data_IF_862495962852
#
_entry.id   IF_862495962852
#
_cell.length_a   1.000
_cell.length_b   1.000
_cell.length_c   1.000
_cell.angle_alpha   90.00
_cell.angle_beta   90.00
_cell.angle_gamma   90.00
#
_symmetry.space_group_name_H-M   'P 1'
#
loop_
_entity.id
_entity.type
_entity.pdbx_description
1 polymer ?
#
# COMPACT_ATOMS: atom_id res chain seq x y z
N UNK A 1 -33.79 12.21 -3.03
CA UNK A 1 -32.64 11.40 -2.30
C UNK A 1 -32.23 9.57 -2.77
N UNK A 2 -33.35 8.50 -2.95
CA UNK A 2 -33.44 7.17 -2.73
C UNK A 2 -32.86 6.99 -4.45
N UNK A 3 -33.53 7.77 -5.68
CA UNK A 3 -32.97 7.35 -6.69
C UNK A 3 -31.69 7.57 -7.28
N UNK A 4 -30.97 8.52 -6.70
CA UNK A 4 -29.58 9.01 -6.82
C UNK A 4 -28.94 7.46 -6.44
N UNK A 5 -29.11 7.77 -4.56
CA UNK A 5 -28.51 6.17 -4.25
C UNK A 5 -28.15 4.82 -4.79
N UNK A 6 -29.74 4.90 -5.77
CA UNK A 6 -29.84 3.45 -6.39
C UNK A 6 -28.88 2.88 -7.37
N UNK A 7 -29.12 4.67 -8.17
CA UNK A 7 -28.16 5.11 -9.74
C UNK A 7 -26.60 5.16 -9.33
N UNK A 8 -25.91 5.99 -8.05
CA UNK A 8 -24.84 5.84 -7.77
C UNK A 8 -24.29 3.99 -7.37
N UNK A 9 -25.38 3.18 -6.77
CA UNK A 9 -25.41 1.71 -6.21
C UNK A 9 -24.79 0.83 -7.61
N UNK A 10 -25.89 1.24 -8.88
CA UNK A 10 -25.64 0.75 -9.88
C UNK A 10 -24.53 0.68 -10.53
N UNK A 11 -23.80 1.86 -10.53
CA UNK A 11 -22.89 2.47 -11.17
C UNK A 11 -21.75 2.00 -10.49
N UNK A 12 -21.78 1.60 -9.18
CA UNK A 12 -19.97 1.10 -8.70
C UNK A 12 -20.34 -0.43 -8.52
N UNK A 13 -21.33 -1.11 -9.04
CA UNK A 13 -21.72 -2.41 -9.39
C UNK A 13 -21.43 -2.74 -10.79
N UNK A 14 -20.92 -2.08 -11.82
CA UNK A 14 -20.67 -1.98 -12.92
C UNK A 14 -19.92 -3.01 -13.61
N UNK A 15 -20.02 -3.84 -14.94
CA UNK A 15 -18.80 -4.49 -15.10
C UNK A 15 -17.55 -3.42 -15.76
N UNK A 16 -18.60 -2.38 -16.33
CA UNK A 16 -18.08 -1.97 -17.17
C UNK A 16 -16.99 -0.67 -16.42
N UNK A 17 -17.35 -0.31 -14.81
CA UNK A 17 -15.82 0.57 -14.28
C UNK A 17 -15.55 -0.44 -13.77
N UNK A 18 -15.39 -1.79 -13.65
CA UNK A 18 -14.62 -2.48 -13.19
C UNK A 18 -13.64 -2.92 -13.61
N UNK A 19 -13.85 -3.07 -14.97
CA UNK A 19 -12.59 -3.40 -16.44
C UNK A 19 -11.90 -1.86 -16.52
N UNK A 20 -12.29 -0.59 -15.74
CA UNK A 20 -11.79 0.60 -16.04
C UNK A 20 -11.06 0.53 -15.02
N UNK A 21 -10.97 0.64 -13.71
CA UNK A 21 -10.73 0.79 -12.93
C UNK A 21 -9.66 -0.43 -12.40
N UNK A 22 -9.45 -2.06 -13.23
CA UNK A 22 -8.69 -2.87 -12.87
C UNK A 22 -7.58 -2.55 -14.35
N UNK A 23 -8.09 -2.01 -15.03
CA UNK A 23 -7.26 -1.39 -15.99
C UNK A 23 -6.31 -0.38 -15.65
N UNK A 24 -6.81 0.45 -15.25
CA UNK A 24 -5.77 1.71 -14.16
C UNK A 24 -4.93 1.04 -13.46
N UNK A 25 -5.45 0.48 -12.58
CA UNK A 25 -4.77 -0.46 -11.36
C UNK A 25 -3.55 -1.09 -12.09
N UNK A 26 -3.74 -1.46 -13.15
CA UNK A 26 -2.76 -2.47 -13.70
C UNK A 26 -1.80 -1.47 -14.33
N UNK A 27 -2.16 -0.53 -15.06
CA UNK A 27 -1.07 0.39 -15.93
C UNK A 27 -0.61 1.32 -14.24
N UNK A 28 -0.93 1.28 -13.70
CA UNK A 28 -0.34 1.89 -12.10
C UNK A 28 0.67 1.29 -11.83
N UNK A 29 0.07 -0.28 -11.82
CA UNK A 29 1.29 -1.11 -10.82
C UNK A 29 2.38 -1.16 -11.69
N UNK A 30 1.80 -1.80 -12.90
CA UNK A 30 3.36 -1.83 -13.86
C UNK A 30 4.32 -0.56 -13.91
N UNK A 31 3.56 0.88 -14.07
CA UNK A 31 4.89 2.01 -13.57
C UNK A 31 5.04 1.79 -12.21
N UNK A 32 4.88 1.51 -11.23
CA UNK A 32 5.42 1.55 -9.66
C UNK A 32 5.97 0.33 -9.98
N UNK A 33 5.86 -0.81 -10.84
CA UNK A 33 7.36 -1.73 -10.93
C UNK A 33 8.05 -1.61 -11.37
N UNK A 34 8.47 -0.12 -12.01
CA UNK A 34 9.49 0.29 -13.18
C UNK A 34 9.99 1.47 -12.06
N UNK A 35 9.06 1.66 -11.48
CA UNK A 35 9.84 2.87 -10.43
C UNK A 35 10.47 2.37 -9.36
N UNK A 36 10.26 1.09 -9.08
CA UNK A 36 10.70 0.78 -7.36
C UNK A 36 12.13 -0.49 -7.94
N UNK A 37 11.80 -0.29 -9.27
CA UNK A 37 13.51 -0.90 -9.71
C UNK A 37 14.52 -0.37 -9.95
N UNK A 38 14.06 1.45 -10.56
CA UNK A 38 15.24 2.60 -10.55
C UNK A 38 15.06 3.26 -9.21
N UNK A 39 14.44 3.44 -8.15
CA UNK A 39 14.26 4.29 -7.18
C UNK A 39 14.41 3.55 -5.34
N UNK A 40 14.10 2.69 -6.15
CA UNK A 40 14.10 1.70 -4.81
C UNK A 40 12.90 1.60 -4.22
N UNK A 41 12.12 0.58 -3.19
CA UNK A 41 11.01 0.30 -2.69
C UNK A 41 10.51 1.31 -1.76
N UNK A 42 11.29 2.34 -1.13
CA UNK A 42 10.65 3.29 -0.30
C UNK A 42 10.24 4.31 -1.16
N UNK A 43 11.26 4.39 -1.88
CA UNK A 43 10.57 5.49 -3.07
C UNK A 43 9.28 5.89 -4.11
N UNK A 44 8.87 3.90 -4.36
CA UNK A 44 7.44 3.94 -4.89
C UNK A 44 6.55 3.94 -3.64
N UNK A 45 6.41 3.10 -2.26
CA UNK A 45 6.23 3.35 -1.49
C UNK A 45 5.70 4.86 -0.92
N UNK A 46 6.36 6.26 -0.95
CA UNK A 46 6.27 7.28 -0.54
C UNK A 46 5.19 7.85 -1.99
N UNK A 47 5.75 8.04 -3.61
CA UNK A 47 5.21 8.14 -4.33
C UNK A 47 3.87 7.70 -4.96
N UNK A 48 3.58 6.32 -4.70
CA UNK A 48 2.64 5.78 -5.40
C UNK A 48 1.34 5.26 -3.94
N UNK A 49 2.35 4.01 -3.53
CA UNK A 49 1.28 3.43 -2.17
C UNK A 49 0.63 4.19 -1.46
N UNK A 50 1.62 5.30 -1.05
CA UNK A 50 1.11 6.29 -0.06
C UNK A 50 0.55 7.34 0.07
N UNK A 51 -0.30 7.45 -1.75
CA UNK A 51 -0.83 8.59 -1.92
C UNK A 51 -2.42 8.54 -1.97
N UNK A 52 -2.94 9.51 -1.73
CA UNK A 52 -4.53 9.69 -1.51
C UNK A 52 -5.04 8.92 -2.91
N UNK A 53 -4.50 9.27 -4.18
CA UNK A 53 -5.47 8.85 -5.25
C UNK A 53 -4.96 7.12 -5.36
N UNK A 54 -4.06 6.65 -5.20
CA UNK A 54 -3.94 5.29 -5.16
C UNK A 54 -4.56 4.58 -3.98
N UNK A 55 -4.97 5.19 -2.84
CA UNK A 55 -5.82 4.45 -2.43
C UNK A 55 -7.44 4.74 -2.73
N UNK A 56 -7.68 5.73 -3.14
CA UNK A 56 -9.11 6.03 -3.82
C UNK A 56 -9.23 5.25 -4.74
N UNK A 57 -7.85 4.58 -5.44
CA UNK A 57 -7.90 3.54 -6.70
C UNK A 57 -8.40 1.91 -6.04
N UNK A 58 -7.49 1.92 -5.39
CA UNK A 58 -7.66 0.26 -4.27
C UNK A 58 -9.31 0.20 -3.90
N UNK A 59 -9.51 1.59 -3.10
CA UNK A 59 -10.89 2.05 -2.22
C UNK A 59 -11.93 1.53 -3.31
N UNK A 60 -12.03 2.43 -4.29
CA UNK A 60 -12.92 2.01 -5.91
C UNK A 60 -12.62 0.57 -5.96
N UNK A 61 -12.00 0.09 -6.31
CA UNK A 61 -11.74 -1.07 -6.91
C UNK A 61 -13.06 -2.32 -6.01
N UNK A 62 -12.05 -2.16 -4.18
CA UNK A 62 -13.09 -3.01 -3.20
C UNK A 62 -14.46 -2.47 -3.28
N UNK A 63 -15.07 -1.21 -3.39
CA UNK A 63 -16.44 -1.07 -3.40
C UNK A 63 -17.16 -1.18 -4.66
N UNK A 64 -16.52 -1.66 -5.61
CA UNK A 64 -16.95 -1.79 -6.92
C UNK A 64 -17.12 -3.33 -6.96
N UNK A 65 -16.41 -4.38 -6.21
CA UNK A 65 -16.62 -5.80 -6.01
C UNK A 65 -17.44 -6.15 -4.89
N UNK A 66 -17.32 -5.32 -3.89
CA UNK A 66 -18.23 -5.73 -3.19
C UNK A 66 -19.64 -5.26 -2.98
N UNK A 67 -20.56 -4.46 -4.35
CA UNK A 67 -21.08 -3.91 -4.71
C UNK A 67 -21.79 -4.80 -5.53
N UNK A 68 -20.81 -5.68 -6.88
CA UNK A 68 -21.28 -6.23 -7.53
C UNK A 68 -21.22 -7.90 -6.83
N UNK A 69 -20.90 -7.81 -5.89
CA UNK A 69 -20.83 -9.08 -5.44
C UNK A 69 -22.52 -9.27 -4.27
N UNK A 70 -22.75 -8.23 -3.63
CA UNK A 70 -24.02 -7.78 -2.86
C UNK A 70 -25.29 -8.13 -4.32
N UNK A 71 -25.21 -7.35 -5.26
CA UNK A 71 -26.44 -7.62 -6.27
C UNK A 71 -26.58 -8.82 -6.59
N UNK A 72 -25.70 -9.44 -6.83
CA UNK A 72 -26.30 -11.38 -6.86
C UNK A 72 -26.55 -12.25 -5.66
N UNK A 73 -26.89 -11.69 -4.71
CA UNK A 73 -27.69 -12.30 -3.58
C UNK A 73 -29.20 -12.26 -3.59
N UNK A 74 -29.78 -13.96 -3.29
CA UNK A 74 -29.07 -14.95 -2.56
C UNK A 74 -28.34 -15.66 -3.33
N UNK A 75 -26.81 -16.03 -2.83
CA UNK A 75 -26.24 -16.88 -3.85
C UNK A 75 -26.78 -18.39 -4.18
N UNK A 76 -26.34 -19.01 -5.01
CA UNK A 76 -26.67 -19.92 -5.40
C UNK A 76 -25.53 -21.37 -5.51
N UNK A 77 -25.61 -22.32 -5.18
CA UNK A 77 -24.81 -23.43 -4.75
C UNK A 77 -23.88 -23.91 -6.44
N UNK A 78 -24.25 -23.38 -7.30
CA UNK A 78 -23.40 -23.23 -8.52
C UNK A 78 -22.75 -22.16 -8.76
N UNK A 79 -22.95 -21.26 -8.00
CA UNK A 79 -22.31 -19.53 -7.90
C UNK A 79 -20.96 -19.36 -7.28
N UNK A 80 -20.34 -21.30 -6.41
CA UNK A 80 -19.38 -20.61 -5.50
C UNK A 80 -18.07 -20.75 -5.88
N UNK A 81 -17.83 -20.45 -6.86
CA UNK A 81 -16.38 -20.23 -7.70
C UNK A 81 -17.25 -18.64 -7.74
N UNK A 82 -17.88 -17.85 -7.98
CA UNK A 82 -18.06 -16.56 -8.07
C UNK A 82 -17.81 -15.62 -6.95
N UNK A 83 -18.35 -16.19 -6.01
CA UNK A 83 -18.49 -15.94 -4.58
C UNK A 83 -17.09 -15.79 -3.99
N UNK A 84 -16.29 -17.40 -3.80
CA UNK A 84 -15.14 -17.33 -3.15
C UNK A 84 -14.40 -16.56 -4.14
N UNK A 85 -14.05 -16.22 -5.29
CA UNK A 85 -12.96 -14.73 -5.66
C UNK A 85 -13.48 -13.81 -5.28
N UNK A 86 -14.78 -13.67 -5.54
CA UNK A 86 -15.08 -11.95 -4.90
C UNK A 86 -14.63 -12.06 -3.36
N UNK A 87 -15.29 -12.46 -2.87
CA UNK A 87 -14.92 -12.98 -1.19
C UNK A 87 -13.24 -13.16 -0.80
N UNK A 88 -12.44 -13.73 -1.94
CA UNK A 88 -11.03 -13.65 -1.77
C UNK A 88 -10.35 -12.32 -2.31
N UNK A 89 -10.80 -11.52 -3.13
CA UNK A 89 -10.29 -10.42 -3.42
C UNK A 89 -10.65 -9.17 -2.21
N UNK A 90 -12.17 -9.29 -1.42
CA UNK A 90 -12.22 -8.43 -0.67
C UNK A 90 -11.38 -8.87 0.55
N UNK A 91 -11.50 -10.05 0.95
CA UNK A 91 -10.62 -10.48 2.20
C UNK A 91 -9.05 -9.81 1.75
N UNK A 92 -8.13 -9.80 0.47
CA UNK A 92 -7.12 -9.19 0.17
C UNK A 92 -6.67 -8.05 0.31
N UNK A 93 -8.07 -7.27 0.21
CA UNK A 93 -8.04 -5.88 0.12
C UNK A 93 -7.92 -5.27 1.25
N UNK A 94 -8.95 -5.95 2.54
CA UNK A 94 -8.70 -5.54 3.44
C UNK A 94 -8.06 -6.13 4.31
N UNK A 95 -7.12 -6.99 4.07
CA UNK A 95 -5.76 -7.39 4.43
C UNK A 95 -5.08 -5.82 4.51
N UNK A 96 -4.83 -5.68 3.05
CA UNK A 96 -4.16 -4.84 2.59
C UNK A 96 -4.32 -3.67 3.81
N UNK A 97 -5.30 -2.99 3.25
CA UNK A 97 -6.05 -1.82 4.43
C UNK A 97 -5.43 -1.87 5.75
N UNK A 98 -5.27 -3.30 6.23
CA UNK A 98 -4.79 -3.31 8.04
C UNK A 98 -3.25 -2.96 8.00
N UNK A 99 -2.59 -3.73 6.71
CA UNK A 99 -1.13 -3.67 6.38
C UNK A 99 -0.96 -2.37 6.38
N UNK A 100 -1.46 -1.35 5.66
CA UNK A 100 -1.35 -0.02 5.85
C UNK A 100 -1.21 0.72 6.92
N UNK A 101 -1.97 0.83 7.87
CA UNK A 101 -2.43 1.20 9.16
C UNK A 101 -1.28 1.13 9.51
N UNK A 102 -0.89 -0.04 9.89
CA UNK A 102 0.42 -0.53 10.90
C UNK A 102 1.12 -1.74 10.83
N UNK A 103 1.46 -1.78 9.50
CA UNK A 103 2.71 -3.62 8.62
C UNK A 103 3.60 -2.49 9.34
N UNK A 104 4.81 -3.51 9.61
CA UNK A 104 6.05 -3.26 10.13
C UNK A 104 6.97 -3.98 8.75
N UNK A 105 7.37 -3.38 8.09
CA UNK A 105 8.29 -3.42 6.60
C UNK A 105 9.70 -3.50 7.92
N UNK A 106 10.38 -4.76 6.95
CA UNK A 106 11.90 -5.49 7.50
C UNK A 106 12.59 -6.06 7.05
N UNK A 107 13.88 -6.13 6.50
CA UNK A 107 14.49 -6.69 5.54
C UNK A 107 15.48 -8.24 6.13
N UNK A 108 15.41 -9.11 6.19
CA UNK A 108 15.95 -10.16 6.47
C UNK A 108 16.69 -10.30 5.68
N UNK A 109 18.33 -10.38 5.36
CA UNK A 109 18.92 -10.85 4.63
C UNK A 109 20.06 -12.16 5.01
N UNK A 110 19.86 -13.59 3.93
CA UNK A 110 19.60 -14.66 3.96
C UNK A 110 20.40 -14.99 3.19
N UNK A 111 21.93 -15.53 3.39
CA UNK A 111 23.05 -16.03 2.79
C UNK A 111 22.76 -17.24 2.19
N UNK A 112 23.27 -18.16 1.63
CA UNK A 112 23.20 -19.29 0.96
C UNK A 112 23.85 -20.36 2.13
N UNK A 113 23.26 -21.45 2.11
CA UNK A 113 24.05 -22.17 3.32
C UNK A 113 23.88 -21.55 4.82
N UNK A 114 22.58 -20.12 4.80
CA UNK A 114 22.87 -19.91 6.25
C UNK A 114 21.55 -19.63 6.59
N UNK A 115 21.15 -18.89 8.27
CA UNK A 115 20.18 -19.07 8.58
C UNK A 115 19.69 -17.88 8.98
N UNK A 116 19.09 -16.67 8.87
CA UNK A 116 19.11 -15.51 9.16
C UNK A 116 18.23 -15.70 10.32
N UNK A 117 17.63 -14.94 11.79
CA UNK A 117 16.64 -15.26 12.31
C UNK A 117 16.80 -13.47 13.13
N UNK A 118 17.58 -12.03 12.48
CA UNK A 118 17.45 -11.36 13.01
C UNK A 118 16.78 -10.33 11.60
N UNK A 119 15.82 -9.36 11.71
CA UNK A 119 15.05 -8.41 10.35
C UNK A 119 15.12 -7.02 10.47
N UNK A 120 15.91 -6.74 10.13
CA UNK A 120 16.60 -4.76 10.54
C UNK A 120 15.76 -3.82 9.39
N UNK A 121 14.66 -3.64 10.52
CA UNK A 121 14.06 -2.04 9.90
C UNK A 121 14.67 -1.11 9.46
N UNK A 122 13.87 -0.56 8.61
CA UNK A 122 14.41 0.78 7.81
C UNK A 122 14.43 2.17 8.80
N UNK A 123 14.84 1.69 10.06
CA UNK A 123 14.30 3.68 10.87
C UNK A 123 16.04 3.54 11.32
N UNK A 124 16.15 5.43 10.60
CA UNK A 124 17.19 5.87 10.64
C UNK A 124 16.89 6.45 12.47
N UNK A 125 17.95 6.60 13.03
CA UNK A 125 17.64 7.50 14.88
C UNK A 125 19.19 8.26 14.57
N UNK A 126 19.27 9.04 15.53
CA UNK A 126 20.58 9.65 16.19
C UNK A 126 20.58 9.62 17.41
N UNK A 127 21.80 8.99 18.03
CA UNK A 127 22.15 8.84 19.65
C UNK A 127 22.68 10.39 19.76
N UNK A 128 21.73 10.85 20.75
CA UNK A 128 22.92 12.13 21.28
C UNK A 128 23.68 11.72 22.58
N UNK A 129 25.04 11.39 22.99
CA UNK A 129 25.20 11.29 24.20
C UNK A 129 25.67 12.76 24.25
N UNK A 130 24.65 12.84 26.24
CA UNK A 130 24.78 14.20 26.66
C UNK A 130 25.52 14.25 27.95
N UNK A 131 26.98 14.72 27.34
CA UNK A 131 27.88 14.80 28.87
C UNK A 131 28.07 15.97 29.53
N UNK A 132 27.53 16.03 30.87
CA UNK A 132 27.34 17.16 31.66
C UNK A 132 28.81 16.66 32.49
N UNK A 133 30.02 17.26 33.07
CA UNK A 133 30.47 17.77 33.70
C UNK A 133 31.42 16.74 34.10
N UNK A 134 31.69 15.47 33.52
CA UNK A 134 32.13 14.46 34.26
C UNK A 134 31.53 12.67 34.46
N UNK A 135 30.12 13.36 34.75
CA UNK A 135 29.54 12.38 34.69
C UNK A 135 28.44 10.96 33.25
N UNK A 136 28.58 10.16 33.25
CA UNK A 136 28.13 9.59 32.70
C UNK A 136 27.02 9.91 31.90
N UNK A 137 27.37 10.03 30.19
CA UNK A 137 26.45 10.92 29.10
C UNK A 137 24.61 10.24 29.33
N UNK A 138 24.21 11.15 29.14
CA UNK A 138 22.54 10.63 29.03
C UNK A 138 22.36 10.36 27.55
N UNK A 139 22.27 9.37 27.13
CA UNK A 139 21.65 8.84 25.61
C UNK A 139 19.97 9.36 25.53
N UNK A 140 19.77 10.50 24.31
CA UNK A 140 18.80 10.30 23.80
C UNK A 140 18.53 10.12 21.89
N UNK A 141 17.63 9.01 21.93
CA UNK A 141 17.45 8.19 20.54
C UNK A 141 16.38 9.24 20.35
N UNK A 142 17.08 10.38 19.18
CA UNK A 142 16.19 10.99 18.18
C UNK A 142 15.25 10.49 17.10
N UNK A 143 14.03 10.29 16.64
CA UNK A 143 14.20 9.48 15.23
C UNK A 143 14.36 10.42 14.60
N UNK A 144 14.63 9.83 13.23
CA UNK A 144 15.08 10.82 12.02
C UNK A 144 15.09 10.12 10.90
N UNK A 145 13.51 10.67 9.88
CA UNK A 145 13.20 10.16 8.72
C UNK A 145 13.99 11.13 7.38
N UNK A 146 14.69 10.71 6.47
CA UNK A 146 15.58 11.28 5.60
C UNK A 146 14.34 11.63 4.74
N UNK A 147 13.66 10.63 4.76
CA UNK A 147 12.34 10.40 3.76
C UNK A 147 13.43 9.58 2.12
N UNK A 148 12.60 9.36 1.10
CA UNK A 148 13.21 8.07 -0.17
C UNK A 148 14.40 8.87 -0.73
N UNK A 149 14.78 10.52 -0.39
CA UNK A 149 15.32 11.08 -1.99
C UNK A 149 16.28 12.12 -1.19
N UNK A 150 16.94 12.09 -1.51
CA UNK A 150 17.70 13.99 -1.53
C UNK A 150 16.95 14.70 -1.80
N UNK A 151 16.06 15.70 -0.76
CA UNK A 151 15.07 16.46 -1.34
C UNK A 151 15.81 18.16 -2.10
N UNK A 152 17.20 18.04 -2.72
CA UNK A 152 17.75 19.17 -3.42
C UNK A 152 17.57 18.37 -4.77
N UNK A 153 17.68 17.42 -5.33
CA UNK A 153 17.88 16.12 -6.07
C UNK A 153 16.53 16.06 -6.72
N UNK A 154 15.37 15.86 -5.82
CA UNK A 154 13.61 15.40 -6.14
C UNK A 154 13.33 16.25 -7.11
N UNK A 155 13.36 17.69 -7.34
CA UNK A 155 12.99 18.47 -8.55
C UNK A 155 13.38 18.17 -9.67
N UNK A 156 14.77 17.25 -9.76
CA UNK A 156 14.82 16.83 -10.96
C UNK A 156 14.71 15.85 -11.38
N UNK A 157 13.89 14.98 -10.71
CA UNK A 157 13.63 13.42 -11.32
C UNK A 157 12.24 14.07 -12.11
N UNK A 158 12.53 13.76 -13.26
CA UNK A 158 11.34 13.96 -14.41
C UNK A 158 9.96 13.16 -14.14
N UNK A 159 10.44 12.02 -13.16
CA UNK A 159 9.21 10.91 -13.64
C UNK A 159 8.34 10.47 -11.99
N UNK A 160 8.77 11.44 -11.22
CA UNK A 160 8.23 11.59 -10.06
C UNK A 160 6.83 12.53 -9.56
N UNK A 161 5.96 11.72 -8.73
CA UNK A 161 4.84 13.06 -8.74
C UNK A 161 4.63 13.99 -7.46
#
# INVERSE_FOLDING_TARGET
MLRLLLQLYELLASLKLAVVVIGLSAVVLAWATFVEMNYGAEAVRFGVYRTWWFSLLISLLGLNVFCAALIRFPWQKHQTGFVVTHLGILVLLVGCFVTRLGGVDAQLPVFEGHVGHVAYQNTQHFELEIVQGGATGRRVTVPFSSGPFNWSEYGRLFFFP
#
